data_IF_822412685557
#
_entry.id   IF_822412685557
#
_cell.length_a   1.000
_cell.length_b   1.000
_cell.length_c   1.000
_cell.angle_alpha   90.00
_cell.angle_beta   90.00
_cell.angle_gamma   90.00
#
_symmetry.space_group_name_H-M   'P 1'
#
loop_
_entity.id
_entity.type
_entity.pdbx_description
1 polymer ?
#
# COMPACT_ATOMS: atom_id res chain seq x y z
N UNK A 1 -74.11 19.33 -22.32
CA UNK A 1 -72.95 19.62 -22.58
C UNK A 1 -72.19 19.15 -21.51
N UNK A 2 -71.36 18.60 -22.16
CA UNK A 2 -70.26 17.64 -22.08
C UNK A 2 -69.03 18.58 -21.87
N UNK A 3 -68.67 18.31 -20.20
CA UNK A 3 -67.29 18.73 -19.40
C UNK A 3 -66.05 18.26 -19.38
N UNK A 4 -65.11 18.37 -20.41
CA UNK A 4 -63.94 18.12 -20.63
C UNK A 4 -63.00 18.20 -19.16
N UNK A 5 -62.87 17.38 -18.74
CA UNK A 5 -62.02 17.33 -17.41
C UNK A 5 -60.17 16.99 -18.22
N UNK A 6 -59.61 18.40 -18.29
CA UNK A 6 -58.54 17.71 -18.72
C UNK A 6 -57.31 17.65 -17.91
N UNK A 7 -56.66 16.65 -17.23
CA UNK A 7 -55.40 16.06 -16.18
C UNK A 7 -54.67 16.67 -17.17
N UNK A 8 -53.67 17.64 -16.55
CA UNK A 8 -52.82 18.45 -16.83
C UNK A 8 -51.71 17.33 -15.95
N UNK A 9 -50.84 16.18 -16.37
CA UNK A 9 -49.89 15.48 -16.31
C UNK A 9 -48.71 16.39 -15.64
N UNK A 10 -48.16 16.40 -14.64
CA UNK A 10 -46.76 17.32 -14.34
C UNK A 10 -45.88 15.97 -14.26
N UNK A 11 -44.90 16.19 -15.71
CA UNK A 11 -43.76 15.42 -15.59
C UNK A 11 -43.03 16.16 -14.62
N UNK A 12 -42.97 15.13 -13.46
CA UNK A 12 -41.70 16.09 -12.40
C UNK A 12 -40.58 15.03 -12.75
N UNK A 13 -39.33 15.88 -13.73
CA UNK A 13 -38.10 15.36 -13.98
C UNK A 13 -37.21 15.53 -12.86
N UNK A 14 -37.10 14.35 -11.69
CA UNK A 14 -35.61 14.16 -11.33
C UNK A 14 -35.24 14.51 -11.48
N UNK A 15 -34.55 16.06 -11.32
CA UNK A 15 -33.32 15.82 -11.45
C UNK A 15 -32.05 14.80 -10.85
N UNK A 16 -31.91 13.67 -11.36
CA UNK A 16 -30.92 12.66 -10.90
C UNK A 16 -29.57 13.05 -11.10
N UNK A 17 -28.94 13.56 -9.52
CA UNK A 17 -27.60 13.82 -9.99
C UNK A 17 -26.56 12.91 -10.78
N UNK A 18 -25.64 13.64 -11.86
CA UNK A 18 -24.06 12.96 -12.35
C UNK A 18 -24.03 12.06 -11.50
N UNK A 19 -23.04 10.93 -11.75
CA UNK A 19 -22.18 9.92 -10.71
C UNK A 19 -20.66 11.11 -10.27
N UNK A 20 -20.45 12.08 -11.33
CA UNK A 20 -19.41 12.86 -10.93
C UNK A 20 -20.29 13.80 -9.52
N UNK A 21 -20.98 14.26 -9.57
CA UNK A 21 -22.12 15.38 -8.72
C UNK A 21 -22.10 14.44 -7.20
N UNK A 22 -22.75 13.01 -7.88
CA UNK A 22 -22.55 12.29 -6.40
C UNK A 22 -21.46 12.09 -5.69
N UNK A 23 -20.16 11.32 -6.52
CA UNK A 23 -19.28 11.12 -6.29
C UNK A 23 -18.19 12.62 -5.12
N UNK A 24 -18.39 13.78 -6.30
CA UNK A 24 -17.80 14.95 -5.28
C UNK A 24 -18.43 15.56 -4.25
N UNK A 25 -19.73 15.07 -4.46
CA UNK A 25 -20.39 15.27 -2.77
C UNK A 25 -20.04 14.24 -1.58
N UNK A 26 -19.69 13.15 -1.85
CA UNK A 26 -19.51 12.20 -0.82
C UNK A 26 -18.26 12.34 -0.63
N UNK A 27 -17.14 12.93 -1.88
CA UNK A 27 -15.69 12.69 -1.55
C UNK A 27 -15.56 14.24 -0.55
N UNK A 28 -16.45 15.52 -0.77
CA UNK A 28 -16.31 16.79 0.05
C UNK A 28 -16.56 16.08 1.46
N UNK A 29 -17.54 15.89 1.74
CA UNK A 29 -17.75 14.79 3.04
C UNK A 29 -16.44 14.21 3.72
N UNK A 30 -16.11 13.23 3.20
CA UNK A 30 -14.81 12.17 3.70
C UNK A 30 -13.79 13.62 3.66
N UNK A 31 -13.15 14.20 2.83
CA UNK A 31 -12.03 15.36 2.77
C UNK A 31 -12.23 16.26 4.37
N UNK A 32 -13.22 16.21 4.99
CA UNK A 32 -13.45 17.16 5.81
C UNK A 32 -13.40 16.56 7.27
N UNK A 33 -12.70 15.16 7.19
CA UNK A 33 -11.97 14.59 8.17
C UNK A 33 -10.43 14.83 8.04
N UNK A 34 -10.17 14.76 6.63
CA UNK A 34 -8.61 14.85 6.50
C UNK A 34 -7.91 16.37 6.76
N UNK A 35 -8.52 17.53 6.05
CA UNK A 35 -8.30 18.76 5.71
C UNK A 35 -7.82 19.60 6.98
N UNK A 36 -6.83 20.18 7.31
CA UNK A 36 -7.07 21.36 8.36
C UNK A 36 -7.67 21.86 8.36
N UNK A 37 -8.05 22.69 7.41
CA UNK A 37 -9.14 23.43 6.99
C UNK A 37 -10.27 23.58 6.05
N UNK A 38 -11.39 22.65 6.68
CA UNK A 38 -12.26 21.76 5.58
C UNK A 38 -13.08 22.65 4.81
N UNK A 39 -13.20 24.25 5.52
CA UNK A 39 -13.77 25.26 4.58
C UNK A 39 -13.37 26.09 3.39
N UNK A 40 -12.07 25.91 3.04
CA UNK A 40 -11.28 26.32 2.45
C UNK A 40 -11.03 25.17 1.42
N UNK A 41 -11.68 24.52 1.38
CA UNK A 41 -11.80 23.38 0.30
C UNK A 41 -12.68 24.10 -0.82
N UNK A 42 -12.15 23.83 -2.25
CA UNK A 42 -13.03 24.09 -3.51
C UNK A 42 -12.31 23.12 -4.42
N UNK A 43 -13.81 21.97 -5.12
CA UNK A 43 -13.45 21.38 -5.80
C UNK A 43 -12.54 21.87 -7.05
N UNK A 44 -11.75 21.42 -7.94
CA UNK A 44 -10.89 21.28 -9.39
C UNK A 44 -11.84 20.52 -9.81
N UNK A 45 -11.55 19.58 -10.22
CA UNK A 45 -12.29 18.64 -11.08
C UNK A 45 -12.63 17.09 -10.23
N UNK A 46 -13.71 16.50 -10.52
CA UNK A 46 -13.81 14.97 -10.52
C UNK A 46 -14.25 14.15 -11.69
N UNK A 47 -13.46 12.65 -11.56
CA UNK A 47 -13.43 11.81 -12.42
C UNK A 47 -14.24 10.72 -12.23
N UNK A 48 -15.40 10.02 -12.60
CA UNK A 48 -15.54 8.39 -12.41
C UNK A 48 -15.55 7.78 -13.58
N UNK A 49 -14.99 7.12 -12.86
CA UNK A 49 -14.23 5.50 -14.10
C UNK A 49 -15.44 4.35 -13.35
N UNK A 50 -15.58 3.42 -14.01
CA UNK A 50 -16.20 1.90 -13.41
C UNK A 50 -14.72 1.04 -12.97
N UNK A 51 -15.50 0.82 -11.75
CA UNK A 51 -14.04 -0.22 -10.62
C UNK A 51 -14.88 -1.49 -11.17
N UNK A 52 -13.83 -2.16 -10.90
CA UNK A 52 -13.83 -3.74 -11.70
C UNK A 52 -12.54 -4.72 -10.15
N UNK A 53 -12.36 -4.13 -9.44
CA UNK A 53 -11.20 -4.63 -7.78
C UNK A 53 -11.88 -4.66 -7.07
N UNK A 54 -11.39 -5.40 -6.33
CA UNK A 54 -11.81 -6.12 -4.64
C UNK A 54 -11.04 -4.75 -3.71
N UNK A 55 -11.71 -3.51 -3.55
CA UNK A 55 -11.03 -2.67 -2.64
C UNK A 55 -10.23 -3.40 -1.46
N UNK A 56 -10.88 -4.32 -0.94
CA UNK A 56 -11.21 -4.77 0.56
C UNK A 56 -9.16 -5.42 0.63
N UNK A 57 -8.59 -5.48 -0.52
CA UNK A 57 -7.70 -5.97 -0.58
C UNK A 57 -6.21 -5.34 -0.35
N UNK A 58 -6.67 -4.31 -1.14
CA UNK A 58 -5.65 -2.73 -0.99
C UNK A 58 -4.80 -2.47 0.12
N UNK A 59 -5.64 -2.78 1.37
CA UNK A 59 -5.04 -2.06 2.88
C UNK A 59 -3.69 -3.64 3.27
N UNK A 60 -4.68 -5.04 2.85
CA UNK A 60 -4.03 -5.86 3.24
C UNK A 60 -2.38 -6.25 2.55
N UNK A 61 -2.51 -5.73 1.19
CA UNK A 61 -1.42 -5.60 0.06
C UNK A 61 -0.49 -4.75 0.64
N UNK A 62 -0.84 -3.40 0.95
CA UNK A 62 0.11 -3.23 1.36
C UNK A 62 0.92 -2.94 2.49
N UNK A 63 -0.31 -3.72 3.64
CA UNK A 63 0.47 -4.13 4.62
C UNK A 63 1.25 -5.35 4.59
N UNK A 64 1.44 -6.22 3.68
CA UNK A 64 2.05 -7.56 3.70
C UNK A 64 3.17 -7.05 2.96
N UNK A 65 3.27 -5.65 1.45
CA UNK A 65 4.37 -5.42 1.55
C UNK A 65 5.51 -4.53 2.40
N UNK A 66 4.66 -4.08 3.35
CA UNK A 66 5.77 -3.08 4.48
C UNK A 66 6.73 -4.32 5.29
N UNK A 67 5.86 -5.32 5.73
CA UNK A 67 6.20 -6.43 6.40
C UNK A 67 7.26 -7.13 5.57
N UNK A 68 7.25 -7.56 4.45
CA UNK A 68 8.04 -8.06 2.95
C UNK A 68 9.37 -6.85 3.20
N UNK A 69 8.99 -5.89 3.35
CA UNK A 69 10.40 -4.76 3.10
C UNK A 69 10.99 -4.70 4.58
N UNK A 70 10.14 -5.47 5.89
CA UNK A 70 11.17 -5.21 6.63
C UNK A 70 11.94 -6.63 7.11
N UNK A 71 11.37 -8.01 6.36
CA UNK A 71 11.81 -9.35 6.00
C UNK A 71 12.83 -9.02 5.84
N UNK A 72 12.90 -8.30 4.69
CA UNK A 72 14.23 -8.62 3.74
C UNK A 72 15.10 -7.91 4.02
N UNK A 73 15.01 -6.44 5.31
CA UNK A 73 15.99 -5.40 5.82
C UNK A 73 16.73 -6.28 6.81
N UNK A 74 15.84 -7.03 7.63
CA UNK A 74 16.27 -8.03 8.72
C UNK A 74 17.36 -9.13 8.34
N UNK A 75 16.69 -10.20 7.06
CA UNK A 75 17.47 -10.70 6.58
C UNK A 75 19.04 -10.91 5.86
N UNK A 76 18.88 -9.29 5.49
CA UNK A 76 20.33 -8.41 5.04
C UNK A 76 21.05 -8.23 6.43
N UNK A 77 20.31 -7.83 7.28
CA UNK A 77 21.37 -7.61 8.82
C UNK A 77 21.79 -8.88 9.60
N UNK A 78 21.64 -10.03 9.05
CA UNK A 78 21.79 -11.25 9.61
C UNK A 78 22.51 -11.95 8.93
N UNK A 79 22.26 -11.64 7.04
CA UNK A 79 23.71 -12.16 6.56
C UNK A 79 25.10 -11.27 6.96
N UNK A 80 24.81 -9.98 7.08
CA UNK A 80 26.19 -9.44 7.29
C UNK A 80 26.95 -9.68 8.63
N UNK A 81 25.79 -10.09 10.00
CA UNK A 81 26.28 -10.78 11.05
C UNK A 81 26.97 -11.89 10.95
N UNK A 82 26.68 -12.70 10.17
CA UNK A 82 27.31 -14.17 9.36
C UNK A 82 28.25 -13.58 9.42
N UNK A 83 28.88 -13.05 7.90
CA UNK A 83 30.05 -12.51 7.30
C UNK A 83 30.88 -12.13 8.46
N UNK A 84 30.47 -11.70 9.34
CA UNK A 84 31.40 -10.31 10.81
C UNK A 84 32.17 -11.44 11.40
N UNK A 85 30.95 -12.67 11.63
CA UNK A 85 31.21 -13.94 12.73
C UNK A 85 31.97 -14.87 11.89
N UNK A 86 31.91 -15.01 10.71
CA UNK A 86 32.68 -15.84 9.79
C UNK A 86 34.79 -14.92 9.55
N UNK A 87 34.52 -14.21 9.86
CA UNK A 87 35.54 -13.14 9.60
C UNK A 87 36.39 -12.86 10.99
N UNK A 88 35.36 -13.22 12.33
CA UNK A 88 35.84 -13.03 13.47
C UNK A 88 36.96 -14.24 13.64
N UNK A 89 36.05 -15.41 13.61
CA UNK A 89 36.57 -16.76 13.69
C UNK A 89 37.45 -17.43 12.96
N UNK A 90 38.09 -16.04 11.56
CA UNK A 90 39.08 -17.06 10.78
C UNK A 90 40.57 -15.65 10.99
N UNK A 91 40.30 -14.47 12.01
CA UNK A 91 41.02 -14.15 13.19
C UNK A 91 41.96 -14.88 14.04
N UNK A 92 40.66 -15.01 14.77
CA UNK A 92 40.50 -15.98 16.04
C UNK A 92 40.99 -17.63 16.15
N UNK A 93 41.11 -17.84 14.85
CA UNK A 93 41.34 -19.26 14.70
C UNK A 93 42.35 -20.40 15.10
N UNK A 94 41.80 -20.94 16.10
CA UNK A 94 42.73 -21.75 17.25
C UNK A 94 43.92 -22.62 16.98
N UNK A 95 44.80 -22.52 16.99
CA UNK A 95 46.06 -23.02 16.80
C UNK A 95 46.98 -23.27 18.40
N UNK A 96 48.27 -24.28 17.61
CA UNK A 96 49.10 -24.49 19.15
C UNK A 96 49.36 -23.45 19.51
N UNK A 97 49.55 -22.37 19.43
CA UNK A 97 49.84 -20.97 20.61
C UNK A 97 48.43 -20.14 20.72
N UNK A 98 47.50 -20.31 20.58
CA UNK A 98 46.71 -19.55 20.93
C UNK A 98 46.03 -19.34 22.24
N UNK A 99 46.54 -17.90 22.68
CA UNK A 99 46.07 -17.57 23.97
C UNK A 99 44.12 -17.86 24.48
N UNK A 100 44.14 -17.67 25.52
CA UNK A 100 42.62 -18.07 26.34
C UNK A 100 42.09 -16.88 25.79
N UNK A 101 42.54 -15.83 25.45
CA UNK A 101 41.35 -14.58 24.76
C UNK A 101 41.00 -14.97 23.79
N UNK A 102 41.98 -15.74 22.33
CA UNK A 102 41.56 -15.92 21.05
C UNK A 102 40.80 -16.91 21.20
N UNK A 103 40.69 -17.95 21.51
CA UNK A 103 40.16 -19.02 21.83
C UNK A 103 38.19 -18.84 22.51
N UNK A 104 38.52 -17.51 23.67
CA UNK A 104 37.18 -16.96 23.72
C UNK A 104 36.74 -15.72 22.52
N UNK A 105 36.80 -15.52 21.94
CA UNK A 105 36.98 -14.26 20.65
C UNK A 105 36.31 -15.32 19.79
N UNK A 106 37.08 -16.41 19.80
CA UNK A 106 36.36 -17.51 18.49
C UNK A 106 35.55 -18.18 19.34
N UNK A 107 35.13 -18.56 20.29
CA UNK A 107 33.77 -19.20 20.72
C UNK A 107 32.18 -18.45 20.72
N UNK A 108 33.16 -16.76 20.79
CA UNK A 108 31.75 -16.14 20.92
C UNK A 108 31.43 -15.69 19.33
N UNK A 109 32.64 -15.70 18.46
CA UNK A 109 31.82 -15.63 16.73
C UNK A 109 31.06 -16.60 16.50
N UNK A 110 31.54 -17.77 17.20
CA UNK A 110 30.64 -18.94 16.80
C UNK A 110 29.38 -18.73 17.15
N UNK A 111 29.51 -18.73 18.55
CA UNK A 111 28.11 -18.68 19.09
C UNK A 111 27.02 -17.30 18.07
N UNK A 112 27.55 -16.12 18.07
CA UNK A 112 26.72 -14.99 17.49
C UNK A 112 26.40 -15.62 15.66
N UNK A 113 27.91 -16.07 15.06
CA UNK A 113 27.16 -16.86 13.39
C UNK A 113 25.84 -17.85 13.65
N UNK A 114 26.03 -18.89 15.10
CA UNK A 114 24.77 -20.20 14.89
C UNK A 114 23.37 -18.83 15.50
N UNK A 115 23.64 -18.26 16.74
CA UNK A 115 22.43 -17.56 16.28
C UNK A 115 21.92 -16.48 15.15
N UNK A 116 22.86 -15.74 14.44
CA UNK A 116 22.30 -15.34 12.92
C UNK A 116 21.66 -16.00 11.73
N UNK A 117 22.26 -17.39 11.76
CA UNK A 117 21.76 -18.41 11.09
C UNK A 117 20.22 -19.16 11.16
N UNK A 118 20.17 -18.91 12.92
CA UNK A 118 18.71 -19.04 13.38
C UNK A 118 18.02 -18.10 13.05
N UNK A 119 17.98 -16.73 13.00
CA UNK A 119 17.19 -15.84 12.56
C UNK A 119 17.12 -15.81 11.01
N UNK A 120 17.87 -15.86 10.80
CA UNK A 120 18.21 -15.86 9.17
C UNK A 120 17.01 -17.01 8.40
N UNK A 121 16.92 -18.20 8.91
CA UNK A 121 16.21 -19.26 8.57
C UNK A 121 15.01 -18.64 9.03
N UNK A 122 14.54 -18.36 10.19
CA UNK A 122 12.90 -17.50 11.01
C UNK A 122 12.55 -16.43 9.79
N UNK A 123 13.67 -15.73 9.56
CA UNK A 123 13.51 -14.40 9.06
C UNK A 123 13.22 -14.98 7.28
N UNK A 124 13.52 -15.80 6.59
CA UNK A 124 13.53 -16.35 5.45
C UNK A 124 12.44 -17.54 5.30
N UNK A 125 11.67 -18.11 6.23
CA UNK A 125 10.58 -18.68 5.89
C UNK A 125 9.23 -17.65 6.18
N UNK A 126 9.62 -16.86 6.94
CA UNK A 126 8.39 -15.84 7.06
C UNK A 126 8.20 -14.98 5.83
N UNK A 127 9.13 -14.68 5.02
CA UNK A 127 9.28 -14.32 3.99
C UNK A 127 8.57 -14.64 2.81
N UNK A 128 9.06 -16.03 2.99
CA UNK A 128 8.05 -17.06 1.97
C UNK A 128 6.90 -16.75 2.08
N UNK A 129 5.80 -17.07 3.25
CA UNK A 129 4.90 -17.31 4.01
C UNK A 129 3.91 -15.58 3.46
N UNK A 130 5.08 -14.74 3.47
CA UNK A 130 4.36 -13.53 3.28
C UNK A 130 4.48 -13.16 1.59
N UNK A 131 5.05 -13.79 0.93
CA UNK A 131 5.24 -13.78 -0.37
C UNK A 131 3.65 -14.55 -0.91
N UNK A 132 3.70 -15.58 -0.46
CA UNK A 132 2.79 -16.15 -0.91
C UNK A 132 1.12 -15.30 -0.61
N UNK A 133 1.28 -15.06 0.60
CA UNK A 133 0.25 -14.10 0.85
C UNK A 133 -0.42 -12.81 0.13
N UNK A 134 1.00 -12.24 -0.24
CA UNK A 134 0.79 -10.86 -1.38
C UNK A 134 0.68 -11.87 -2.42
N UNK A 135 0.92 -12.72 -3.47
CA UNK A 135 0.33 -13.31 -4.74
C UNK A 135 -1.25 -13.72 -4.36
N UNK A 136 -1.79 -14.06 -3.30
CA UNK A 136 -3.04 -14.31 -2.81
C UNK A 136 -3.93 -13.22 -2.91
N UNK A 137 -3.28 -11.98 -2.49
CA UNK A 137 -4.57 -11.37 -2.42
C UNK A 137 -4.69 -10.25 -3.40
N UNK A 138 -3.10 -10.44 -4.26
CA UNK A 138 -2.86 -9.64 -5.65
C UNK A 138 -3.86 -10.47 -6.57
N UNK A 139 -3.93 -11.84 -6.68
CA UNK A 139 -4.57 -12.64 -7.69
C UNK A 139 -6.42 -12.12 -7.07
N UNK A 140 -6.67 -11.87 -5.75
CA UNK A 140 -8.27 -11.57 -5.77
C UNK A 140 -8.26 -10.05 -6.04
N UNK A 141 -7.51 -9.59 -6.41
CA UNK A 141 -7.73 -7.81 -6.29
C UNK A 141 -8.44 -7.84 -7.81
N UNK A 142 -8.30 -8.61 -8.47
CA UNK A 142 -8.90 -8.19 -10.05
C UNK A 142 -10.26 -9.09 -10.02
N UNK A 143 -11.29 -8.40 -9.68
CA UNK A 143 -12.64 -9.29 -9.89
C UNK A 143 -13.58 -9.73 -11.21
N UNK A 144 -12.95 -8.95 -11.89
CA UNK A 144 -13.90 -9.16 -13.32
C UNK A 144 -15.28 -8.85 -13.75
N UNK A 145 -15.79 -8.08 -12.00
CA UNK A 145 -17.25 -7.90 -12.65
C UNK A 145 -17.36 -6.31 -11.97
N UNK A 146 -18.41 -5.92 -11.98
CA UNK A 146 -18.53 -4.07 -11.22
C UNK A 146 -18.70 -4.27 -9.79
N UNK A 147 -17.70 -3.69 -9.57
CA UNK A 147 -17.47 -3.01 -7.76
C UNK A 147 -17.98 -2.69 -7.56
N UNK A 148 -18.22 -1.20 -8.20
CA UNK A 148 -18.47 0.46 -7.96
C UNK A 148 -17.98 1.61 -8.78
N UNK A 149 -16.94 2.40 -7.82
CA UNK A 149 -16.36 3.45 -8.84
C UNK A 149 -14.97 4.01 -8.23
N UNK A 150 -14.27 4.19 -8.99
CA UNK A 150 -12.91 4.69 -8.78
C UNK A 150 -13.44 6.07 -9.56
N UNK A 151 -12.75 7.24 -8.78
CA UNK A 151 -13.25 8.99 -8.41
C UNK A 151 -11.37 9.16 -8.45
N UNK A 152 -11.06 10.05 -9.61
CA UNK A 152 -9.95 11.31 -9.61
C UNK A 152 -10.91 12.24 -9.01
N UNK A 153 -10.47 12.89 -7.90
CA UNK A 153 -10.41 14.09 -7.53
C UNK A 153 -9.49 14.96 -6.98
N UNK A 154 -9.37 16.03 -7.91
CA UNK A 154 -8.26 17.42 -7.96
C UNK A 154 -8.84 18.55 -6.93
N UNK A 155 -8.87 18.90 -5.97
CA UNK A 155 -9.30 20.17 -5.05
C UNK A 155 -7.56 20.81 -4.36
N UNK A 156 -8.22 21.99 -4.15
CA UNK A 156 -7.37 22.91 -3.55
C UNK A 156 -7.71 23.18 -1.91
N UNK A 157 -6.94 23.65 -0.97
CA UNK A 157 -7.58 23.69 0.57
C UNK A 157 -6.00 24.68 0.69
N UNK A 158 -6.17 25.49 1.52
CA UNK A 158 -5.54 25.82 2.84
C UNK A 158 -4.82 25.00 3.22
N UNK A 159 -3.33 25.27 3.65
CA UNK A 159 -2.13 24.49 3.90
C UNK A 159 -2.27 24.62 5.65
N UNK A 160 -1.47 23.83 6.55
CA UNK A 160 -2.15 23.59 7.96
C UNK A 160 -2.04 24.98 8.66
N UNK A 161 -1.16 26.02 7.87
CA UNK A 161 -0.72 27.50 8.67
C UNK A 161 -2.08 28.08 8.24
N UNK A 162 -2.96 27.82 7.23
CA UNK A 162 -3.54 28.72 6.89
C UNK A 162 -3.40 30.25 5.62
N UNK A 163 -2.45 29.95 5.53
CA UNK A 163 -1.46 31.04 4.62
C UNK A 163 -1.28 31.08 2.97
N UNK A 164 -1.81 29.63 2.56
CA UNK A 164 -1.42 29.39 1.28
C UNK A 164 -2.78 28.41 1.18
N UNK A 165 -2.96 28.62 -0.32
CA UNK A 165 -3.84 27.20 -0.89
C UNK A 165 -2.85 26.41 -1.70
N UNK A 166 -3.29 24.91 -1.06
CA UNK A 166 -2.41 24.08 -2.23
C UNK A 166 -2.91 23.44 -3.07
N UNK A 167 -2.77 22.63 -3.89
CA UNK A 167 -3.49 21.70 -4.85
C UNK A 167 -3.50 20.14 -4.47
N UNK A 168 -4.63 19.47 -4.03
CA UNK A 168 -4.44 18.11 -3.71
C UNK A 168 -5.17 17.52 -4.59
N UNK A 169 -4.81 16.20 -4.71
CA UNK A 169 -5.00 14.78 -5.49
C UNK A 169 -5.01 13.68 -5.20
N UNK A 170 -6.63 13.03 -5.06
CA UNK A 170 -6.62 11.88 -4.32
C UNK A 170 -7.78 10.74 -5.35
N UNK A 171 -7.29 9.79 -5.12
CA UNK A 171 -8.05 8.86 -5.58
C UNK A 171 -8.82 8.00 -4.52
N UNK A 172 -10.44 7.80 -4.91
CA UNK A 172 -11.32 7.43 -3.39
C UNK A 172 -12.06 6.42 -4.43
N UNK A 173 -12.31 5.00 -3.83
CA UNK A 173 -13.23 4.28 -4.63
C UNK A 173 -14.57 3.97 -3.59
N UNK A 174 -15.32 4.43 -4.23
CA UNK A 174 -17.00 3.97 -4.13
C UNK A 174 -17.30 2.96 -4.47
N UNK A 175 -18.17 2.79 -3.67
CA UNK A 175 -19.40 1.45 -3.40
C UNK A 175 -20.43 2.18 -5.10
N UNK A 176 -21.15 1.09 -5.34
CA UNK A 176 -22.05 0.92 -6.73
C UNK A 176 -22.96 2.36 -6.20
N UNK A 177 -23.14 2.55 -5.44
CA UNK A 177 -25.07 3.47 -4.55
C UNK A 177 -23.84 4.94 -4.53
N UNK A 178 -22.53 4.67 -4.18
CA UNK A 178 -22.17 6.01 -3.68
C UNK A 178 -22.68 6.21 -2.18
N UNK A 179 -23.00 5.29 -1.27
CA UNK A 179 -22.76 5.30 0.09
C UNK A 179 -21.64 5.69 1.05
N UNK A 180 -20.58 5.07 0.62
CA UNK A 180 -19.20 5.22 0.94
C UNK A 180 -18.30 5.28 0.32
N UNK A 181 -17.15 6.07 0.45
CA UNK A 181 -15.85 6.15 -0.10
C UNK A 181 -14.54 5.87 0.51
N UNK A 182 -13.27 5.14 0.03
CA UNK A 182 -12.18 5.38 0.75
C UNK A 182 -11.23 5.84 -0.45
N UNK A 183 -10.19 7.03 0.59
CA UNK A 183 -9.71 7.30 -0.55
C UNK A 183 -8.06 7.61 0.14
N UNK A 184 -6.73 7.54 -1.12
CA UNK A 184 -5.94 7.56 -1.24
C UNK A 184 -5.40 8.83 -1.82
N UNK A 185 -3.94 9.25 -1.16
CA UNK A 185 -3.19 9.78 -1.94
C UNK A 185 -2.71 9.50 -3.35
N UNK A 186 -2.46 10.24 -4.67
CA UNK A 186 -2.39 9.95 -5.71
C UNK A 186 -1.36 8.98 -6.05
N UNK A 187 0.39 9.67 -4.67
CA UNK A 187 1.79 9.00 -4.87
C UNK A 187 1.56 7.91 -4.18
N UNK A 188 0.37 7.36 -3.18
CA UNK A 188 0.67 6.36 -2.46
C UNK A 188 -0.43 5.38 -3.02
N UNK A 189 -1.12 5.73 -3.74
CA UNK A 189 -1.96 4.88 -5.16
C UNK A 189 -1.02 4.45 -5.92
N UNK A 190 -0.10 5.12 -6.45
CA UNK A 190 0.97 4.40 -7.65
C UNK A 190 1.60 3.44 -7.32
N UNK A 191 2.13 3.93 -5.55
CA UNK A 191 3.33 3.26 -4.92
C UNK A 191 2.65 1.59 -4.95
N UNK A 192 1.30 1.56 -4.97
CA UNK A 192 0.54 0.37 -4.89
C UNK A 192 0.43 -0.11 -6.29
N UNK A 193 -0.05 0.58 -6.84
CA UNK A 193 -0.18 0.12 -8.36
C UNK A 193 1.21 -0.24 -8.82
N UNK A 194 2.03 0.06 -8.41
CA UNK A 194 3.85 -0.64 -9.03
C UNK A 194 4.29 -1.93 -8.39
N UNK A 195 3.31 -2.21 -6.78
CA UNK A 195 3.54 -3.35 -6.24
C UNK A 195 2.51 -4.33 -7.11
N UNK A 196 1.39 -4.23 -7.50
CA UNK A 196 0.80 -4.66 -8.46
C UNK A 196 1.16 -5.22 -9.24
N UNK A 197 1.99 -4.48 -10.30
CA UNK A 197 2.72 -4.98 -11.13
C UNK A 197 3.79 -5.39 -11.22
N UNK A 198 4.82 -5.24 -10.14
CA UNK A 198 5.79 -6.17 -10.00
C UNK A 198 5.29 -7.61 -9.53
N UNK A 199 4.31 -7.67 -9.08
CA UNK A 199 3.89 -9.19 -8.49
C UNK A 199 2.84 -9.77 -9.87
N UNK A 200 2.78 -9.01 -10.62
CA UNK A 200 1.84 -9.66 -11.69
C UNK A 200 2.63 -10.16 -12.96
N UNK A 201 3.85 -9.67 -13.04
CA UNK A 201 4.35 -9.73 -14.27
C UNK A 201 5.92 -10.57 -13.65
N UNK A 202 5.80 -10.89 -12.58
CA UNK A 202 6.79 -11.74 -12.02
C UNK A 202 6.67 -13.17 -12.26
N UNK A 203 7.65 -13.78 -12.51
CA UNK A 203 8.01 -15.00 -13.37
C UNK A 203 8.14 -16.05 -12.11
N UNK A 204 8.68 -15.61 -11.37
CA UNK A 204 9.36 -15.94 -9.38
C UNK A 204 9.05 -15.40 -8.35
N UNK A 205 9.36 -15.95 -7.59
CA UNK A 205 9.56 -15.29 -6.39
C UNK A 205 10.70 -14.33 -6.02
N UNK A 206 11.78 -15.07 -6.34
CA UNK A 206 12.95 -13.76 -6.51
C UNK A 206 12.72 -12.63 -7.62
N UNK A 207 12.08 -12.77 -8.71
CA UNK A 207 11.53 -11.55 -8.97
C UNK A 207 11.05 -10.53 -8.18
N UNK A 208 9.78 -10.90 -7.54
CA UNK A 208 9.76 -9.98 -6.39
C UNK A 208 10.29 -9.56 -5.25
N UNK A 209 11.37 -10.39 -4.50
CA UNK A 209 11.92 -10.19 -3.63
C UNK A 209 12.70 -8.96 -3.98
N UNK A 210 13.62 -9.00 -5.63
CA UNK A 210 14.48 -7.87 -6.34
C UNK A 210 13.54 -6.82 -6.25
N UNK A 211 12.59 -6.75 -6.77
CA UNK A 211 11.54 -5.66 -6.68
C UNK A 211 12.05 -5.14 -6.02
N UNK A 212 11.22 -5.55 -3.99
CA UNK A 212 11.64 -4.78 -2.97
C UNK A 212 12.91 -4.96 -2.37
N UNK A 213 13.63 -5.20 -3.04
CA UNK A 213 15.43 -4.82 -2.49
C UNK A 213 15.82 -3.25 -2.91
N UNK A 214 15.46 -3.61 -4.28
CA UNK A 214 15.70 -2.20 -5.45
C UNK A 214 14.95 -1.07 -4.55
N UNK A 215 13.65 -1.22 -3.97
CA UNK A 215 12.71 -0.16 -3.72
C UNK A 215 12.60 -0.49 -2.33
N UNK A 216 13.59 -0.74 -1.65
CA UNK A 216 13.63 -0.88 0.18
C UNK A 216 14.10 0.88 0.30
N UNK A 217 14.12 1.94 0.07
CA UNK A 217 14.08 2.84 0.03
C UNK A 217 12.71 4.09 -0.18
N UNK A 218 12.05 3.36 -0.62
CA UNK A 218 10.64 4.07 -1.24
C UNK A 218 9.64 3.35 0.03
N UNK A 219 9.66 3.97 0.89
CA UNK A 219 7.79 5.15 1.63
C UNK A 219 8.30 5.41 2.56
#
# INVERSE_FOLDING_TARGET
MKKFLVLSALVITSCTLSNEEKAEKLVKETLKDYLYHPDSYEPISTRVDSMFIDVTTIEPIMKISDEIKNLISKINRCERKIESAESSMDIFAPNGYSSQYSRGEYSRAKKEKEEAKSDLNKYTKKLSEQLASLKENVAKYHKGEFTGWAVSHRFRSLNGAGSMTIPGEMIFFCDEEFTTCGGYETDKFEDFVKILNAVDEATSDEDVIDYFKENNFLL
#
